data_IF_647802695407
#
_entry.id   IF_647802695407
#
_cell.length_a   1.000
_cell.length_b   1.000
_cell.length_c   1.000
_cell.angle_alpha   90.00
_cell.angle_beta   90.00
_cell.angle_gamma   90.00
#
_symmetry.space_group_name_H-M   'P 1'
#
loop_
_entity.id
_entity.type
_entity.pdbx_description
1 polymer ?
#
# COMPACT_ATOMS: atom_id res chain seq x y z
N UNK A 1 -16.64 -28.92 -39.72
CA UNK A 1 -15.67 -29.46 -40.84
C UNK A 1 -14.97 -27.67 -40.71
N UNK A 2 -13.96 -27.88 -40.64
CA UNK A 2 -12.59 -26.75 -40.27
C UNK A 2 -12.58 -26.16 -41.12
N UNK A 3 -13.00 -24.97 -41.84
CA UNK A 3 -13.20 -24.40 -43.20
C UNK A 3 -11.58 -23.39 -43.54
N UNK A 4 -11.06 -24.71 -44.00
CA UNK A 4 -9.61 -23.95 -44.26
C UNK A 4 -9.55 -23.09 -46.04
N UNK A 5 -8.72 -21.89 -46.20
CA UNK A 5 -8.94 -21.49 -47.25
C UNK A 5 -8.95 -22.52 -48.66
N UNK A 6 -9.50 -21.61 -49.77
CA UNK A 6 -9.43 -22.87 -51.10
C UNK A 6 -8.15 -22.00 -51.88
N UNK A 7 -7.13 -21.10 -50.96
CA UNK A 7 -5.97 -21.35 -51.76
C UNK A 7 -4.86 -22.12 -50.38
N UNK A 8 -4.11 -22.89 -51.39
CA UNK A 8 -2.98 -23.40 -51.40
C UNK A 8 -1.63 -22.67 -51.32
N UNK A 9 -1.83 -21.26 -51.26
CA UNK A 9 -0.34 -20.59 -51.14
C UNK A 9 0.10 -20.21 -49.61
N UNK A 10 1.38 -20.54 -49.20
CA UNK A 10 1.90 -20.44 -47.93
C UNK A 10 1.72 -18.78 -47.34
N UNK A 11 1.69 -17.94 -48.31
CA UNK A 11 1.28 -16.27 -47.78
C UNK A 11 -0.33 -15.89 -47.78
N UNK A 12 -1.02 -16.84 -48.53
CA UNK A 12 -2.69 -16.62 -48.31
C UNK A 12 -2.91 -17.25 -46.83
N UNK A 13 -1.74 -18.59 -47.13
CA UNK A 13 -2.44 -19.17 -45.28
C UNK A 13 -1.82 -18.31 -44.41
N UNK A 14 -1.25 -17.25 -44.17
CA UNK A 14 -0.77 -16.61 -43.43
C UNK A 14 -1.35 -15.38 -43.33
N UNK A 15 -2.06 -14.45 -44.00
CA UNK A 15 -3.00 -14.22 -44.23
C UNK A 15 -4.34 -14.64 -43.90
N UNK A 16 -4.67 -15.40 -43.88
CA UNK A 16 -6.09 -15.56 -43.55
C UNK A 16 -6.18 -16.67 -42.13
N UNK A 17 -5.18 -16.37 -41.44
CA UNK A 17 -4.79 -17.27 -40.17
C UNK A 17 -5.20 -16.16 -39.14
N UNK A 18 -5.98 -16.36 -38.47
CA UNK A 18 -6.18 -15.78 -37.32
C UNK A 18 -5.92 -16.59 -35.87
N UNK A 19 -5.22 -16.71 -35.02
CA UNK A 19 -4.75 -17.10 -34.09
C UNK A 19 -5.96 -16.99 -32.78
N UNK A 20 -6.96 -17.96 -32.39
CA UNK A 20 -7.71 -17.50 -31.24
C UNK A 20 -7.05 -18.77 -30.54
N UNK A 21 -6.53 -17.97 -29.24
CA UNK A 21 -5.93 -18.47 -27.58
C UNK A 21 -4.60 -19.60 -28.01
N UNK A 22 -4.80 -20.82 -27.84
CA UNK A 22 -3.94 -22.12 -28.40
C UNK A 22 -4.29 -22.79 -29.49
N UNK A 23 -5.18 -22.20 -30.62
CA UNK A 23 -5.80 -22.73 -31.13
C UNK A 23 -5.82 -21.94 -32.53
N UNK A 24 -5.81 -22.09 -34.07
CA UNK A 24 -5.71 -21.51 -35.22
C UNK A 24 -7.29 -21.65 -35.53
N UNK A 25 -7.56 -20.40 -35.76
CA UNK A 25 -8.74 -20.29 -36.87
C UNK A 25 -8.52 -19.34 -38.02
N UNK A 26 -9.46 -19.42 -38.91
CA UNK A 26 -9.51 -18.87 -40.46
C UNK A 26 -10.61 -18.00 -40.11
N UNK A 27 -10.44 -16.93 -40.91
CA UNK A 27 -11.42 -15.76 -40.90
C UNK A 27 -12.61 -16.59 -41.91
N UNK A 28 -13.67 -15.97 -41.56
CA UNK A 28 -14.88 -17.14 -42.43
C UNK A 28 -15.24 -15.94 -43.31
N UNK A 29 -15.08 -16.86 -44.77
CA UNK A 29 -16.43 -15.90 -45.63
C UNK A 29 -17.61 -15.28 -45.21
N UNK A 30 -17.74 -14.15 -45.45
CA UNK A 30 -18.95 -13.45 -44.92
C UNK A 30 -19.48 -13.07 -43.68
N UNK A 31 -18.24 -13.09 -42.68
CA UNK A 31 -17.87 -12.32 -41.83
C UNK A 31 -17.13 -10.58 -41.85
N UNK A 32 -17.32 -9.58 -41.73
CA UNK A 32 -16.15 -8.52 -41.30
C UNK A 32 -15.17 -8.66 -40.90
N UNK A 33 -13.95 -8.31 -41.68
CA UNK A 33 -12.58 -8.53 -41.34
C UNK A 33 -12.44 -7.72 -40.44
N UNK A 34 -11.80 -7.51 -39.44
CA UNK A 34 -11.47 -6.44 -38.18
C UNK A 34 -10.37 -5.59 -38.58
N UNK A 35 -9.94 -4.17 -38.82
CA UNK A 35 -8.99 -4.05 -39.60
C UNK A 35 -7.49 -4.23 -38.79
N UNK A 36 -7.97 -4.70 -37.16
CA UNK A 36 -6.76 -5.01 -36.71
C UNK A 36 -6.18 -6.47 -37.10
N UNK A 37 -6.63 -7.35 -37.88
CA UNK A 37 -6.41 -8.32 -38.58
C UNK A 37 -5.62 -8.36 -39.56
N UNK A 38 -6.25 -7.33 -40.26
CA UNK A 38 -5.15 -6.58 -41.76
C UNK A 38 -4.00 -6.08 -41.61
N UNK A 39 -4.20 -5.28 -40.19
CA UNK A 39 -2.52 -4.78 -39.86
C UNK A 39 -1.46 -5.55 -38.98
N UNK A 40 -2.49 -7.17 -37.91
CA UNK A 40 -1.57 -7.81 -37.71
C UNK A 40 -1.24 -8.93 -38.95
N UNK A 41 -1.61 -9.15 -39.82
CA UNK A 41 -1.48 -10.18 -41.58
C UNK A 41 -0.49 -9.14 -42.04
N UNK A 42 -0.24 -7.48 -42.55
CA UNK A 42 0.60 -7.01 -42.97
C UNK A 42 2.03 -7.34 -41.91
N UNK A 43 1.42 -6.96 -40.53
CA UNK A 43 3.06 -6.65 -40.07
C UNK A 43 4.06 -8.46 -39.89
N UNK A 44 2.87 -9.58 -39.52
CA UNK A 44 3.61 -10.82 -39.72
C UNK A 44 4.14 -11.63 -41.35
N UNK A 45 3.29 -10.94 -42.50
CA UNK A 45 3.69 -11.18 -43.78
C UNK A 45 5.36 -10.29 -44.21
N UNK A 46 4.91 -9.21 -43.89
CA UNK A 46 6.42 -8.26 -43.76
C UNK A 46 5.56 -7.40 -45.48
N UNK A 47 4.62 -7.69 -45.59
CA UNK A 47 3.85 -6.95 -46.92
C UNK A 47 2.84 -5.48 -45.90
N UNK A 48 2.75 -4.89 -46.95
CA UNK A 48 1.96 -3.07 -46.80
C UNK A 48 0.36 -3.63 -46.03
N UNK A 49 -0.19 -3.30 -45.03
CA UNK A 49 -1.58 -3.18 -45.31
C UNK A 49 -2.80 -2.85 -46.71
N UNK A 50 -2.00 -2.22 -47.42
CA UNK A 50 -2.59 -2.04 -48.64
C UNK A 50 -2.62 -3.37 -49.65
N UNK A 51 -1.35 -3.59 -49.50
CA UNK A 51 -1.29 -4.82 -50.10
C UNK A 51 -1.96 -6.43 -49.69
N UNK A 52 -2.38 -6.73 -48.56
CA UNK A 52 -2.82 -7.39 -47.70
C UNK A 52 -4.55 -6.76 -47.98
N UNK A 53 -5.21 -6.01 -47.69
CA UNK A 53 -6.35 -5.98 -48.10
C UNK A 53 -6.51 -6.27 -49.33
N UNK A 54 -5.94 -5.92 -50.58
CA UNK A 54 -5.91 -6.08 -52.19
C UNK A 54 -5.97 -7.91 -51.99
N UNK A 55 -4.73 -8.32 -51.37
CA UNK A 55 -5.31 -9.79 -51.37
C UNK A 55 -6.58 -10.77 -50.82
N UNK A 56 -6.85 -9.85 -49.58
CA UNK A 56 -8.14 -10.45 -48.81
C UNK A 56 -9.26 -10.50 -49.86
N UNK A 57 -9.37 -9.55 -50.53
CA UNK A 57 -10.37 -8.78 -51.39
C UNK A 57 -9.87 -10.03 -52.51
N UNK A 58 -9.10 -10.46 -53.55
CA UNK A 58 -9.04 -11.56 -54.08
C UNK A 58 -9.22 -12.32 -53.82
N UNK A 59 -9.10 -13.15 -52.54
CA UNK A 59 -9.50 -14.30 -51.77
C UNK A 59 -11.22 -14.61 -51.48
N UNK A 60 -12.08 -12.76 -51.91
CA UNK A 60 -12.92 -13.34 -52.11
C UNK A 60 -13.86 -12.84 -50.27
N UNK A 61 -12.90 -12.03 -49.58
CA UNK A 61 -13.25 -10.99 -48.40
C UNK A 61 -13.62 -10.31 -48.58
N UNK A 62 -15.00 -9.51 -49.04
CA UNK A 62 -15.73 -8.20 -49.41
C UNK A 62 -15.84 -6.86 -48.66
N UNK A 63 -15.81 -7.65 -47.65
CA UNK A 63 -16.52 -7.09 -45.86
C UNK A 63 -15.12 -6.88 -45.28
N UNK A 64 -14.58 -5.73 -45.28
CA UNK A 64 -13.04 -6.00 -44.88
C UNK A 64 -13.91 -4.58 -44.35
N UNK A 65 -12.97 -4.01 -42.38
CA UNK A 65 -13.47 -2.52 -41.83
C UNK A 65 -11.99 -2.36 -42.00
N UNK A 66 -12.08 -0.77 -42.90
CA UNK A 66 -11.10 0.22 -42.78
C UNK A 66 -11.46 1.35 -42.33
N UNK A 67 -10.25 2.44 -41.07
CA UNK A 67 -10.24 3.33 -40.88
C UNK A 67 -10.68 4.31 -41.99
N UNK A 68 -11.33 5.10 -41.69
CA UNK A 68 -11.84 6.84 -42.63
C UNK A 68 -10.08 7.24 -42.94
N UNK A 69 -9.22 7.15 -42.63
CA UNK A 69 -7.85 7.40 -42.56
C UNK A 69 -6.67 7.49 -43.86
N UNK A 70 -6.22 7.45 -43.89
CA UNK A 70 -5.06 6.40 -45.20
C UNK A 70 -4.77 4.98 -44.17
N UNK A 71 -3.95 4.48 -45.28
CA UNK A 71 -3.64 3.05 -44.54
C UNK A 71 -2.15 3.31 -44.01
N UNK A 72 -1.65 2.98 -42.97
CA UNK A 72 -0.12 3.07 -42.53
C UNK A 72 0.55 2.44 -44.44
N UNK A 73 1.96 3.02 -44.51
CA UNK A 73 2.59 2.33 -45.76
C UNK A 73 3.31 1.03 -44.98
N UNK A 74 4.00 0.88 -43.56
CA UNK A 74 4.10 0.03 -43.12
C UNK A 74 4.07 -0.02 -42.00
N UNK A 75 3.89 -1.52 -41.18
CA UNK A 75 3.89 -1.94 -39.56
C UNK A 75 4.90 -2.44 -39.47
N UNK A 76 5.04 -2.11 -38.28
CA UNK A 76 6.19 -2.77 -37.35
C UNK A 76 5.76 -4.11 -37.05
N UNK A 77 6.08 -5.27 -36.95
CA UNK A 77 5.75 -6.40 -36.67
C UNK A 77 5.18 -6.30 -34.55
N UNK A 78 6.03 -5.04 -34.00
CA UNK A 78 5.79 -4.74 -32.62
C UNK A 78 4.48 -4.28 -32.70
N UNK A 79 3.69 -3.62 -33.38
CA UNK A 79 2.89 -2.90 -33.83
C UNK A 79 1.41 -3.79 -33.40
N UNK A 80 1.99 -4.65 -34.14
CA UNK A 80 0.56 -5.59 -34.48
C UNK A 80 0.21 -6.39 -32.98
N UNK A 81 1.00 -6.02 -32.05
CA UNK A 81 0.76 -6.86 -30.61
C UNK A 81 0.11 -5.56 -29.77
N UNK A 82 0.38 -4.68 -30.26
CA UNK A 82 -0.66 -2.88 -29.52
C UNK A 82 -2.21 -3.13 -30.00
N UNK A 83 -2.62 -3.83 -30.92
CA UNK A 83 -3.65 -3.90 -31.37
C UNK A 83 -4.86 -5.26 -30.97
N UNK A 84 -4.38 -5.65 -29.91
CA UNK A 84 -4.68 -7.04 -29.44
C UNK A 84 -4.97 -6.69 -27.77
N UNK A 85 -6.56 -6.69 -27.86
CA UNK A 85 -6.84 -6.20 -26.46
C UNK A 85 -7.22 -7.00 -25.34
N UNK A 86 -7.06 -8.72 -25.52
CA UNK A 86 -6.82 -9.55 -24.63
C UNK A 86 -5.98 -10.18 -24.69
N UNK A 87 -5.11 -11.13 -23.82
CA UNK A 87 -4.25 -12.19 -23.91
C UNK A 87 -4.33 -13.97 -24.07
N UNK A 88 -5.48 -13.46 -23.49
CA UNK A 88 -6.21 -14.91 -23.39
C UNK A 88 -7.39 -15.21 -24.86
N UNK A 89 -8.47 -14.12 -25.10
CA UNK A 89 -8.60 -14.21 -26.84
C UNK A 89 -8.75 -13.35 -27.22
N UNK A 90 -8.02 -13.20 -28.60
CA UNK A 90 -7.80 -12.43 -30.06
C UNK A 90 -9.50 -11.10 -30.03
N UNK A 91 -9.41 -10.18 -29.46
CA UNK A 91 -10.66 -9.51 -29.10
C UNK A 91 -9.65 -8.21 -29.51
N UNK A 92 -10.05 -7.88 -31.13
CA UNK A 92 -8.86 -6.31 -31.77
C UNK A 92 -9.41 -5.49 -31.23
N UNK A 93 -8.91 -4.40 -31.27
CA UNK A 93 -9.59 -3.03 -30.91
C UNK A 93 -10.45 -2.82 -32.02
N UNK A 94 -11.84 -2.43 -31.42
CA UNK A 94 -12.82 -1.74 -32.05
C UNK A 94 -12.34 -0.02 -32.45
N UNK A 95 -11.97 0.15 -33.70
CA UNK A 95 -12.11 1.61 -34.34
C UNK A 95 -12.91 2.70 -33.95
N UNK A 96 -13.84 2.81 -33.90
CA UNK A 96 -15.03 3.13 -33.50
C UNK A 96 -15.30 3.28 -32.03
N UNK A 97 -14.61 2.74 -31.19
CA UNK A 97 -14.34 2.73 -29.44
C UNK A 97 -12.94 3.23 -28.91
N UNK A 98 -13.33 4.00 -27.70
CA UNK A 98 -11.84 4.88 -27.64
C UNK A 98 -11.25 3.62 -26.26
N UNK A 99 -10.00 3.63 -27.08
CA UNK A 99 -9.19 2.22 -26.45
C UNK A 99 -9.25 1.95 -24.68
N UNK A 100 -9.35 0.86 -24.17
CA UNK A 100 -9.14 1.14 -22.33
C UNK A 100 -7.80 1.68 -22.22
N UNK A 101 -7.92 2.21 -20.79
CA UNK A 101 -6.72 2.58 -20.52
C UNK A 101 -5.72 1.02 -20.18
N UNK A 102 -6.54 0.53 -19.44
CA UNK A 102 -5.63 -1.46 -19.48
C UNK A 102 -5.42 -1.44 -20.34
N UNK A 103 -5.51 -1.88 -21.31
CA UNK A 103 -5.48 -2.33 -22.91
C UNK A 103 -4.31 -1.61 -23.88
N UNK A 104 -4.06 -0.22 -23.44
CA UNK A 104 -3.04 0.35 -23.66
C UNK A 104 -1.86 0.48 -23.16
N UNK A 105 -1.79 0.09 -21.37
CA UNK A 105 -0.87 -0.53 -20.64
C UNK A 105 -0.30 -1.53 -20.66
N UNK A 106 -0.99 -2.52 -21.12
CA UNK A 106 -0.60 -3.66 -21.10
C UNK A 106 0.34 -3.92 -22.93
N UNK A 107 -0.68 -3.10 -23.72
CA UNK A 107 0.35 -3.16 -24.75
C UNK A 107 1.25 -2.78 -25.30
N UNK A 108 1.46 -1.38 -24.23
CA UNK A 108 2.84 -0.76 -23.93
C UNK A 108 3.79 -1.68 -23.19
N UNK A 109 3.35 -1.86 -22.20
CA UNK A 109 4.53 -2.80 -21.03
C UNK A 109 5.10 -4.46 -22.03
N UNK A 110 3.91 -4.52 -22.86
CA UNK A 110 5.04 -5.86 -23.20
C UNK A 110 5.86 -5.52 -24.50
N UNK A 111 6.04 -4.41 -24.82
CA UNK A 111 6.78 -4.16 -25.77
C UNK A 111 7.88 -3.11 -25.46
N UNK A 112 8.20 -2.86 -24.09
CA UNK A 112 8.71 -2.11 -23.80
C UNK A 112 8.19 -0.36 -24.00
N UNK A 113 7.59 -0.37 -24.83
CA UNK A 113 7.00 0.84 -25.18
C UNK A 113 6.25 1.93 -23.86
N UNK A 114 6.71 3.42 -24.13
CA UNK A 114 6.19 4.30 -22.89
C UNK A 114 4.89 4.18 -23.35
N UNK A 115 3.69 4.66 -22.56
CA UNK A 115 1.90 4.55 -22.57
C UNK A 115 2.09 5.84 -23.97
N UNK A 116 2.46 7.07 -23.97
CA UNK A 116 2.98 8.26 -24.54
C UNK A 116 3.27 7.95 -26.17
N UNK A 117 4.28 6.43 -25.83
CA UNK A 117 4.57 6.47 -27.53
C UNK A 117 3.21 5.01 -27.99
N UNK A 118 2.99 4.26 -26.78
CA UNK A 118 1.56 3.36 -27.38
C UNK A 118 1.00 3.85 -28.13
N UNK A 119 -0.12 5.06 -27.15
CA UNK A 119 -1.27 6.13 -27.28
C UNK A 119 -1.06 6.42 -29.18
N UNK A 120 0.49 7.25 -29.33
CA UNK A 120 0.56 7.60 -30.47
C UNK A 120 0.51 7.07 -32.13
N UNK A 121 1.22 5.42 -31.75
CA UNK A 121 1.41 4.70 -32.67
C UNK A 121 -0.30 4.23 -32.63
N UNK A 122 -1.39 3.37 -31.70
CA UNK A 122 -2.24 3.53 -31.88
C UNK A 122 -3.50 4.32 -32.47
N UNK A 123 -3.34 6.08 -32.23
CA UNK A 123 -4.07 6.68 -32.80
C UNK A 123 -3.25 7.41 -34.12
N UNK A 124 -2.29 6.40 -34.65
CA UNK A 124 -1.63 6.76 -36.34
C UNK A 124 -2.68 5.24 -37.05
N UNK A 125 -2.66 4.51 -36.18
CA UNK A 125 -3.67 3.27 -36.99
C UNK A 125 -4.99 3.28 -37.04
N UNK A 126 -5.56 4.74 -36.20
CA UNK A 126 -7.17 4.83 -36.29
C UNK A 126 -8.04 4.71 -35.50
N UNK A 127 -6.89 3.97 -34.11
CA UNK A 127 -7.62 3.95 -32.71
C UNK A 127 -8.02 5.41 -31.78
N UNK A 128 -9.10 5.27 -31.34
CA UNK A 128 -9.40 6.61 -30.47
C UNK A 128 -8.59 6.34 -29.14
N UNK A 129 -7.62 7.26 -28.92
CA UNK A 129 -7.31 7.14 -27.25
C UNK A 129 -7.90 8.94 -27.00
N UNK A 130 -8.30 8.83 -25.68
CA UNK A 130 -8.81 9.93 -25.10
C UNK A 130 -7.84 10.85 -24.79
N UNK A 131 -7.95 12.30 -25.37
CA UNK A 131 -7.17 13.06 -24.81
C UNK A 131 -7.25 13.95 -23.38
N UNK A 132 -6.91 12.48 -22.58
CA UNK A 132 -7.02 13.16 -20.97
C UNK A 132 -5.47 13.42 -20.74
N UNK A 133 -4.80 14.45 -21.07
CA UNK A 133 -3.59 14.96 -20.73
C UNK A 133 -2.06 14.08 -21.13
N UNK A 134 -0.93 14.72 -21.42
CA UNK A 134 -0.15 13.94 -22.26
C UNK A 134 0.31 12.76 -21.22
N UNK A 135 0.31 11.11 -21.56
CA UNK A 135 0.72 10.34 -20.97
C UNK A 135 2.33 10.62 -20.78
N UNK A 136 2.51 9.52 -20.10
CA UNK A 136 4.07 9.38 -19.92
C UNK A 136 5.14 8.97 -20.92
N UNK A 137 6.03 9.43 -21.11
CA UNK A 137 6.86 9.35 -21.89
C UNK A 137 8.27 8.34 -21.65
N UNK A 138 7.98 7.99 -20.32
CA UNK A 138 9.06 6.74 -19.73
C UNK A 138 8.10 5.65 -19.49
N UNK A 139 8.77 4.39 -20.19
CA UNK A 139 8.38 3.44 -19.76
C UNK A 139 8.20 2.91 -18.46
N UNK A 140 6.83 2.21 -18.14
CA UNK A 140 7.17 1.15 -16.83
C UNK A 140 6.10 -0.22 -16.62
N UNK A 141 6.55 -1.21 -16.71
CA UNK A 141 5.52 -2.22 -16.99
C UNK A 141 5.07 -2.51 -15.51
N UNK A 142 4.71 -1.59 -14.36
CA UNK A 142 4.37 -1.60 -12.95
C UNK A 142 3.04 -0.79 -13.19
N UNK A 143 2.82 -0.24 -14.26
CA UNK A 143 1.76 0.92 -14.75
C UNK A 143 0.03 -0.02 -14.87
N UNK A 144 0.17 -1.35 -15.49
CA UNK A 144 -0.65 -1.77 -15.13
C UNK A 144 -1.17 -2.09 -13.74
N UNK A 145 -0.37 -3.09 -13.07
CA UNK A 145 -0.47 -2.85 -11.51
C UNK A 145 -1.52 -1.57 -10.96
N UNK A 146 -0.89 -0.71 -11.14
CA UNK A 146 -1.46 0.46 -10.26
C UNK A 146 -2.35 0.90 -10.81
N UNK A 147 -3.49 0.56 -11.91
CA UNK A 147 -4.63 0.74 -12.35
C UNK A 147 -5.77 -0.72 -11.81
N UNK A 148 -4.99 -2.11 -11.25
CA UNK A 148 -6.12 -2.78 -10.49
C UNK A 148 -6.70 -2.91 -9.38
N UNK A 149 -7.89 -2.54 -9.48
CA UNK A 149 -8.77 -2.35 -8.27
C UNK A 149 -8.50 -3.46 -7.32
N UNK A 150 -9.15 -4.47 -8.01
CA UNK A 150 -8.85 -5.74 -6.96
C UNK A 150 -7.48 -7.02 -6.88
N UNK A 151 -6.69 -7.24 -6.10
CA UNK A 151 -5.31 -7.98 -6.09
C UNK A 151 -6.16 -9.58 -6.09
N UNK A 152 -7.09 -10.02 -6.04
CA UNK A 152 -7.81 -11.45 -6.30
C UNK A 152 -8.37 -12.06 -7.66
N UNK A 153 -7.36 -10.95 -8.48
CA UNK A 153 -8.05 -11.15 -9.96
C UNK A 153 -9.81 -11.13 -10.65
N UNK A 154 -10.47 -10.33 -10.05
CA UNK A 154 -11.80 -10.28 -10.16
C UNK A 154 -12.11 -9.36 -11.98
N UNK A 155 -10.96 -8.81 -12.28
CA UNK A 155 -10.72 -8.13 -13.40
C UNK A 155 -11.41 -6.66 -13.54
N UNK A 156 -11.31 -6.17 -12.60
CA UNK A 156 -11.66 -4.66 -12.38
C UNK A 156 -10.28 -3.70 -12.51
N UNK A 157 -10.37 -2.55 -13.32
CA UNK A 157 -9.67 -1.85 -13.79
C UNK A 157 -10.11 -0.01 -13.80
N UNK A 158 -8.89 0.10 -13.26
CA UNK A 158 -9.20 1.74 -13.52
C UNK A 158 -9.47 2.63 -14.73
N UNK A 159 -10.42 3.24 -15.33
CA UNK A 159 -10.19 3.77 -16.67
C UNK A 159 -10.02 5.12 -17.06
N UNK A 160 -9.98 5.74 -17.84
CA UNK A 160 -9.45 7.07 -18.17
C UNK A 160 -10.56 8.09 -17.33
N UNK A 161 -9.80 8.68 -16.74
CA UNK A 161 -10.63 9.95 -15.69
C UNK A 161 -11.22 9.26 -14.50
N UNK A 162 -11.27 8.06 -14.03
CA UNK A 162 -11.50 7.22 -12.99
C UNK A 162 -11.04 7.88 -11.26
N UNK A 163 -11.92 8.03 -10.55
CA UNK A 163 -11.08 8.16 -9.09
C UNK A 163 -10.25 7.17 -8.27
N UNK A 164 -9.52 7.42 -7.59
CA UNK A 164 -9.04 6.30 -6.92
C UNK A 164 -8.90 6.93 -4.99
N UNK A 165 -8.46 5.74 -4.70
CA UNK A 165 -8.73 6.69 -3.30
C UNK A 165 -7.05 6.45 -2.57
N UNK A 166 -6.89 7.45 -1.77
CA UNK A 166 -5.12 7.14 -1.01
C UNK A 166 -4.82 5.18 -0.16
N UNK A 167 -6.10 4.73 0.34
CA UNK A 167 -5.66 3.52 0.24
C UNK A 167 -5.38 2.97 -0.62
N UNK A 168 -5.77 2.72 -1.85
CA UNK A 168 -5.59 2.06 -3.86
C UNK A 168 -4.47 2.58 -3.57
N UNK A 169 -3.64 3.81 -3.44
CA UNK A 169 -2.69 3.80 -3.72
C UNK A 169 -1.15 3.23 -2.93
N UNK A 170 -1.69 3.01 -1.28
CA UNK A 170 -0.78 2.98 -0.44
C UNK A 170 -0.91 1.27 -0.71
N UNK A 171 -1.69 0.66 -0.68
CA UNK A 171 -1.97 -0.62 -1.46
C UNK A 171 -1.19 -1.36 -2.40
N UNK A 172 -1.52 -0.30 -3.67
CA UNK A 172 -0.60 -0.60 -4.61
C UNK A 172 1.17 0.07 -4.23
N UNK A 173 1.99 0.47 -3.68
CA UNK A 173 2.93 0.96 -3.31
C UNK A 173 3.22 0.02 -2.20
N UNK A 174 2.52 -0.45 -1.46
CA UNK A 174 2.87 -1.61 -0.54
C UNK A 174 2.94 -3.40 -1.42
N UNK A 175 2.19 -3.12 -2.83
CA UNK A 175 2.56 -4.11 -3.32
C UNK A 175 4.07 -4.39 -4.44
N UNK A 176 4.20 -3.06 -5.31
CA UNK A 176 5.07 -2.78 -5.31
C UNK A 176 6.12 -2.57 -4.94
N UNK A 177 6.34 -2.92 -3.59
CA UNK A 177 7.47 -2.22 -3.08
C UNK A 177 8.38 -0.92 -3.43
N UNK A 178 7.24 0.18 -3.76
CA UNK A 178 7.60 1.61 -3.84
C UNK A 178 7.14 2.65 -3.15
N UNK A 179 7.93 3.74 -3.30
CA UNK A 179 7.01 4.81 -2.68
C UNK A 179 5.31 5.48 -3.43
N UNK A 180 4.63 5.52 -2.57
CA UNK A 180 3.12 5.83 -2.37
C UNK A 180 3.25 7.33 -3.03
N UNK A 181 3.79 8.12 -3.22
CA UNK A 181 4.38 9.42 -3.67
C UNK A 181 4.52 9.09 -5.26
N UNK A 182 5.16 7.90 -5.79
CA UNK A 182 5.57 7.54 -7.15
C UNK A 182 4.19 7.28 -7.50
N UNK A 183 3.81 6.25 -6.88
CA UNK A 183 2.88 5.38 -7.30
C UNK A 183 1.23 6.44 -7.34
N UNK A 184 1.35 7.76 -6.85
CA UNK A 184 0.16 8.92 -7.00
C UNK A 184 0.47 9.66 -8.25
N UNK A 185 1.59 10.02 -8.31
CA UNK A 185 2.18 11.02 -9.55
C UNK A 185 2.07 9.98 -10.49
N UNK A 186 2.43 9.29 -10.51
CA UNK A 186 1.88 8.01 -12.14
C UNK A 186 0.87 7.73 -12.10
N UNK A 187 -0.21 7.24 -10.96
CA UNK A 187 -1.29 7.36 -11.84
C UNK A 187 -2.69 9.00 -12.01
N UNK A 188 -2.31 9.52 -11.37
CA UNK A 188 -2.16 11.14 -12.28
C UNK A 188 -2.09 11.28 -13.70
N UNK A 189 -0.39 10.97 -14.02
CA UNK A 189 -0.16 11.27 -15.35
C UNK A 189 -0.48 10.34 -16.50
N UNK A 190 -1.20 9.46 -15.81
CA UNK A 190 -2.04 8.45 -16.38
C UNK A 190 -3.94 8.51 -16.59
N UNK A 191 -3.73 9.86 -15.89
CA UNK A 191 -5.27 10.22 -16.39
C UNK A 191 -5.93 10.26 -15.08
N UNK A 192 -5.68 9.38 -13.98
CA UNK A 192 -6.49 9.03 -12.94
C UNK A 192 -6.72 9.80 -11.92
N UNK A 193 -7.78 10.36 -11.19
CA UNK A 193 -7.85 11.11 -10.05
C UNK A 193 -7.86 10.89 -9.05
N UNK A 194 -7.13 11.77 -8.15
CA UNK A 194 -6.75 11.42 -6.67
C UNK A 194 -8.01 12.63 -6.13
N UNK A 195 -8.17 12.27 -4.84
CA UNK A 195 -9.11 12.90 -4.23
C UNK A 195 -7.81 14.01 -3.47
N UNK A 196 -6.97 13.79 -3.56
CA UNK A 196 -5.79 15.06 -2.95
C UNK A 196 -4.74 15.29 -3.97
N UNK A 197 -3.74 16.24 -3.84
CA UNK A 197 -2.66 16.48 -4.53
C UNK A 197 -1.61 15.15 -3.67
N UNK A 198 -0.72 14.71 -4.58
CA UNK A 198 0.26 13.94 -3.44
C UNK A 198 1.44 14.68 -3.59
N UNK A 199 2.23 14.57 -2.63
CA UNK A 199 3.43 15.40 -1.76
C UNK A 199 4.39 14.52 -1.43
N UNK A 200 5.66 14.27 -1.94
CA UNK A 200 7.01 13.75 -1.73
C UNK A 200 7.07 13.15 0.00
N UNK A 201 7.04 13.77 0.87
CA UNK A 201 6.67 13.72 2.34
C UNK A 201 5.48 12.77 2.76
N UNK A 202 4.77 12.21 2.08
CA UNK A 202 3.49 11.18 1.75
C UNK A 202 4.35 9.97 2.59
N UNK A 203 5.12 9.34 1.74
CA UNK A 203 6.19 8.18 2.64
C UNK A 203 6.27 8.10 3.90
N UNK A 204 7.18 9.62 4.48
CA UNK A 204 7.29 9.19 5.94
C UNK A 204 6.23 9.29 6.75
N UNK A 205 5.29 9.87 6.05
CA UNK A 205 3.30 10.47 7.01
C UNK A 205 3.04 9.01 7.00
N UNK A 206 3.14 8.23 5.74
CA UNK A 206 2.62 6.93 5.99
C UNK A 206 3.09 5.69 6.09
N UNK A 207 4.37 5.43 6.36
CA UNK A 207 5.49 4.67 7.40
C UNK A 207 4.82 3.74 8.29
N UNK A 208 3.76 4.99 9.06
CA UNK A 208 2.98 4.03 10.12
C UNK A 208 1.46 4.19 9.87
N UNK A 209 0.58 3.24 9.34
CA UNK A 209 -1.13 3.89 9.14
C UNK A 209 -1.86 3.53 10.19
N UNK A 210 -1.52 3.15 11.32
CA UNK A 210 -1.93 3.15 12.81
C UNK A 210 -1.52 4.84 13.61
N UNK A 211 -0.68 5.78 13.10
CA UNK A 211 -0.45 7.04 13.34
C UNK A 211 -0.79 7.19 14.99
N UNK A 212 0.41 6.48 15.53
CA UNK A 212 0.03 7.02 16.91
C UNK A 212 0.98 8.25 17.29
N UNK A 213 0.42 8.80 18.06
CA UNK A 213 1.18 9.89 18.22
C UNK A 213 2.47 10.67 18.53
N UNK A 214 3.26 9.13 18.64
CA UNK A 214 4.86 9.62 18.62
C UNK A 214 5.21 9.11 16.84
N UNK A 215 4.40 8.66 16.28
CA UNK A 215 4.82 9.02 15.10
C UNK A 215 4.33 10.15 14.17
N UNK A 216 3.39 11.29 14.80
CA UNK A 216 2.54 11.96 13.71
C UNK A 216 3.83 13.06 14.75
N UNK A 217 4.45 13.29 15.66
CA UNK A 217 5.21 14.22 16.21
C UNK A 217 6.67 14.34 15.70
N UNK A 218 7.03 12.79 15.60
CA UNK A 218 8.16 12.44 15.04
C UNK A 218 8.65 12.71 13.51
N UNK A 219 7.22 12.98 12.78
CA UNK A 219 7.22 13.25 10.95
C UNK A 219 7.12 14.20 11.40
N UNK A 220 6.77 15.37 11.96
CA UNK A 220 6.55 16.88 12.60
C UNK A 220 8.21 16.97 12.62
N UNK A 221 8.60 16.92 13.71
CA UNK A 221 10.24 17.28 13.65
C UNK A 221 11.26 17.04 12.60
N UNK A 222 10.93 16.05 12.29
CA UNK A 222 11.88 15.80 10.63
C UNK A 222 11.79 16.82 9.62
N UNK A 223 10.22 16.88 9.56
CA UNK A 223 9.65 17.44 8.13
C UNK A 223 9.39 19.19 8.75
N UNK A 224 10.08 19.56 9.94
CA UNK A 224 9.80 21.18 10.38
C UNK A 224 8.43 21.52 9.91
N UNK A 225 7.37 20.55 10.10
CA UNK A 225 5.79 21.47 9.81
C UNK A 225 5.08 20.98 11.29
N UNK A 226 4.58 21.74 11.65
CA UNK A 226 3.26 21.58 12.35
C UNK A 226 2.68 19.88 12.80
N UNK A 227 2.68 19.32 13.94
CA UNK A 227 2.13 18.29 13.95
C UNK A 227 0.75 17.99 13.80
N UNK A 228 -0.35 19.15 13.81
CA UNK A 228 -1.49 19.50 13.27
C UNK A 228 -1.61 19.27 11.97
N UNK A 229 -0.92 20.33 11.02
CA UNK A 229 -0.22 19.75 9.52
C UNK A 229 -0.47 18.03 9.12
N UNK A 230 0.16 17.73 9.98
CA UNK A 230 0.62 15.98 9.54
C UNK A 230 -0.29 15.20 10.02
N UNK A 231 -1.28 15.50 11.11
CA UNK A 231 -2.27 14.64 11.17
C UNK A 231 -3.49 14.65 10.32
N UNK A 232 -3.82 16.36 10.21
CA UNK A 232 -5.07 16.63 8.93
C UNK A 232 -4.19 16.16 7.57
N UNK A 233 -2.94 15.83 7.16
CA UNK A 233 -2.08 15.10 6.01
C UNK A 233 -2.69 13.83 5.76
N UNK A 234 -2.37 13.07 7.03
CA UNK A 234 -3.00 11.91 7.07
C UNK A 234 -4.60 11.73 7.17
N UNK A 235 -5.72 12.57 7.41
CA UNK A 235 -6.43 12.72 7.31
C UNK A 235 -7.19 12.65 5.53
N UNK A 236 -6.30 13.29 5.15
CA UNK A 236 -6.68 13.35 3.91
C UNK A 236 -6.25 12.16 2.85
N UNK A 237 -5.35 11.16 3.42
CA UNK A 237 -4.76 10.09 3.03
C UNK A 237 -5.21 9.19 3.35
N UNK A 238 -6.78 9.14 4.13
CA UNK A 238 -7.14 8.33 4.62
C UNK A 238 -6.88 7.56 5.83
N UNK A 239 -5.76 7.64 6.23
CA UNK A 239 -5.09 7.56 7.75
C UNK A 239 -6.09 8.20 8.80
N UNK A 240 -6.36 7.92 9.93
CA UNK A 240 -6.81 8.54 11.19
C UNK A 240 -5.80 8.42 12.31
N UNK A 241 -5.12 9.86 12.87
CA UNK A 241 -4.40 9.42 13.87
C UNK A 241 -4.90 9.13 15.19
N UNK A 242 -4.26 8.65 15.87
CA UNK A 242 -4.73 8.01 17.47
C UNK A 242 -4.68 9.02 18.38
N UNK A 243 -5.65 9.69 19.27
CA UNK A 243 -5.62 10.84 19.65
C UNK A 243 -5.57 12.02 18.85
N UNK A 244 -5.94 12.90 20.29
CA UNK A 244 -5.51 14.44 19.65
C UNK A 244 -4.04 14.69 19.47
N UNK A 245 -3.98 15.85 18.98
CA UNK A 245 -2.54 16.34 18.65
C UNK A 245 -2.37 17.60 19.44
N UNK A 246 -1.51 17.44 20.33
CA UNK A 246 -1.43 18.96 21.52
C UNK A 246 -0.55 20.08 20.77
N UNK A 247 -1.31 21.14 20.76
CA UNK A 247 -0.66 22.06 20.36
C UNK A 247 0.81 22.63 20.95
N UNK A 248 0.99 22.66 22.27
CA UNK A 248 2.32 22.38 22.62
C UNK A 248 2.70 21.11 22.73
N UNK A 249 4.38 21.13 22.22
CA UNK A 249 4.85 19.69 22.76
C UNK A 249 6.66 19.54 22.62
N UNK A 250 7.23 18.91 23.55
CA UNK A 250 8.61 19.07 23.97
C UNK A 250 9.30 18.00 23.54
N UNK A 251 10.46 17.76 23.21
CA UNK A 251 11.47 16.89 23.09
C UNK A 251 11.35 15.12 23.98
N UNK A 252 10.80 16.02 25.15
CA UNK A 252 10.60 14.53 26.18
C UNK A 252 9.48 14.14 26.04
N UNK A 253 8.82 14.53 25.44
CA UNK A 253 7.39 13.47 24.75
C UNK A 253 7.76 12.73 24.06
N UNK A 254 8.48 12.76 22.99
CA UNK A 254 8.55 12.09 22.02
C UNK A 254 10.08 10.78 23.18
N UNK A 255 10.62 11.43 23.53
CA UNK A 255 10.95 10.24 24.75
C UNK A 255 10.39 9.49 25.57
N UNK A 256 9.24 9.91 25.90
CA UNK A 256 8.01 9.56 26.81
C UNK A 256 7.33 8.60 26.29
N UNK A 257 6.97 9.17 24.95
CA UNK A 257 6.06 8.42 23.68
C UNK A 257 6.86 7.22 23.21
N UNK A 258 8.26 6.75 23.29
CA UNK A 258 9.04 5.77 22.79
C UNK A 258 9.25 4.66 23.93
N UNK A 259 8.59 3.65 23.47
CA UNK A 259 8.88 2.20 24.55
C UNK A 259 10.06 1.88 25.43
N UNK A 260 11.27 2.19 24.66
CA UNK A 260 12.77 2.37 24.97
C UNK A 260 13.18 3.81 24.89
N UNK A 261 12.36 5.02 25.46
CA UNK A 261 12.73 5.89 26.12
C UNK A 261 13.88 6.97 24.86
N UNK A 262 14.17 6.21 23.73
CA UNK A 262 15.07 6.83 23.02
C UNK A 262 14.44 7.92 22.06
N UNK A 263 13.23 8.45 21.92
CA UNK A 263 12.42 9.35 21.15
C UNK A 263 12.59 8.62 19.69
N UNK A 264 12.49 7.09 19.40
CA UNK A 264 12.21 6.61 18.52
C UNK A 264 11.28 5.52 18.86
N UNK A 265 10.73 5.09 17.13
CA UNK A 265 9.81 3.92 17.38
C UNK A 265 11.02 2.62 18.30
N UNK A 266 10.07 1.42 18.98
CA UNK A 266 7.94 1.63 18.54
C UNK A 266 7.58 2.60 19.69
N UNK A 267 6.68 2.96 19.27
CA UNK A 267 5.90 4.30 20.32
C UNK A 267 4.49 3.80 21.32
N UNK A 268 4.83 3.86 21.80
CA UNK A 268 3.56 3.40 23.18
C UNK A 268 1.94 3.52 22.44
N UNK A 269 1.54 2.04 22.19
CA UNK A 269 -0.04 2.05 22.12
C UNK A 269 -1.14 2.60 22.87
N UNK A 270 -1.95 3.27 22.41
CA UNK A 270 -3.62 3.96 23.22
C UNK A 270 -4.06 2.46 23.76
N UNK A 271 -3.37 2.23 24.97
CA UNK A 271 -4.15 1.14 25.54
C UNK A 271 -5.60 1.45 26.57
N UNK A 272 -7.09 1.64 26.09
CA UNK A 272 -7.93 1.53 26.66
C UNK A 272 -8.38 1.25 27.37
N UNK A 273 -7.83 0.00 27.64
CA UNK A 273 -8.46 -1.02 29.15
C UNK A 273 -7.62 -1.44 30.33
N UNK A 274 -5.89 -1.15 30.16
CA UNK A 274 -4.92 -1.12 31.38
C UNK A 274 -4.56 0.31 31.37
N UNK A 275 -4.75 1.33 30.66
CA UNK A 275 -3.49 2.36 30.49
C UNK A 275 -2.21 2.22 30.21
N UNK A 276 -1.24 3.14 30.30
CA UNK A 276 0.26 3.06 30.36
C UNK A 276 0.38 2.45 31.75
N UNK A 277 1.10 2.08 31.37
CA UNK A 277 2.04 0.69 32.60
C UNK A 277 3.01 1.95 33.35
N UNK A 278 2.39 1.76 35.07
CA UNK A 278 3.57 2.48 35.36
C UNK A 278 5.14 2.13 35.64
N UNK A 279 5.49 1.25 35.12
CA UNK A 279 6.97 0.68 34.89
C UNK A 279 7.37 1.36 34.06
N UNK A 280 6.66 2.11 32.70
CA UNK A 280 6.96 3.08 32.05
C UNK A 280 7.07 4.13 32.43
N UNK A 281 6.44 4.93 33.25
CA UNK A 281 6.45 6.20 33.87
C UNK A 281 7.71 6.44 34.94
N UNK A 282 8.09 5.10 35.71
CA UNK A 282 9.12 5.13 36.46
C UNK A 282 10.35 5.51 35.44
N UNK A 283 10.23 4.61 34.75
CA UNK A 283 11.68 4.50 33.60
C UNK A 283 11.67 5.98 32.87
N UNK A 284 10.36 6.74 32.54
CA UNK A 284 10.42 7.71 31.55
C UNK A 284 11.10 9.11 32.75
N UNK A 285 10.33 9.25 34.26
CA UNK A 285 10.94 9.98 34.95
C UNK A 285 12.36 9.56 35.53
N UNK A 286 13.25 8.59 35.16
CA UNK A 286 14.56 8.49 35.41
C UNK A 286 14.98 9.27 34.16
N UNK A 287 14.74 8.99 33.15
CA UNK A 287 15.07 8.90 31.96
C UNK A 287 15.13 10.80 31.32
N UNK A 288 13.76 11.64 32.03
CA UNK A 288 13.84 13.00 31.69
C UNK A 288 13.83 13.41 32.92
N UNK A 289 14.85 13.33 33.63
CA UNK A 289 14.91 14.07 35.19
C UNK A 289 13.20 14.29 35.36
N UNK A 290 12.16 14.20 35.67
CA UNK A 290 11.15 14.72 35.75
C UNK A 290 10.63 13.51 36.59
N UNK A 291 9.43 14.01 37.65
CA UNK A 291 8.73 13.75 38.66
C UNK A 291 7.87 12.46 37.67
N UNK A 292 7.56 11.35 38.59
CA UNK A 292 6.45 10.59 38.24
C UNK A 292 4.72 10.69 38.23
N UNK A 293 4.61 11.93 38.68
CA UNK A 293 3.18 12.73 38.66
C UNK A 293 3.82 13.54 37.15
N UNK A 294 4.24 14.33 37.50
CA UNK A 294 4.59 15.10 36.01
C UNK A 294 4.54 14.38 34.89
N UNK A 295 5.19 13.27 34.29
CA UNK A 295 4.88 12.38 33.57
C UNK A 295 3.68 11.62 33.60
N UNK A 296 3.01 11.60 34.28
CA UNK A 296 1.77 11.02 34.25
C UNK A 296 1.05 11.61 33.79
N UNK A 297 0.82 13.02 34.28
CA UNK A 297 0.15 14.49 33.66
C UNK A 297 0.39 14.54 32.33
N UNK A 298 1.74 14.25 31.84
CA UNK A 298 2.01 14.90 30.60
C UNK A 298 1.73 13.34 29.85
N UNK A 299 1.62 12.55 30.35
CA UNK A 299 1.10 11.12 29.42
C UNK A 299 -0.48 11.21 29.23
N UNK A 300 -1.07 11.77 30.09
CA UNK A 300 -2.41 12.24 30.48
C UNK A 300 -2.85 13.11 29.36
N UNK A 301 -2.17 13.92 29.00
CA UNK A 301 -2.25 15.28 28.51
C UNK A 301 -2.28 14.52 26.49
N UNK A 302 -1.10 13.95 26.23
CA UNK A 302 -0.91 12.81 25.70
C UNK A 302 -2.15 11.79 24.90
N UNK A 303 -3.26 11.81 25.65
CA UNK A 303 -3.97 10.62 25.65
C UNK A 303 -3.68 8.97 25.93
N UNK A 304 -3.01 8.99 26.92
CA UNK A 304 -2.19 8.11 27.15
C UNK A 304 -2.75 8.33 29.07
N UNK A 305 -3.70 7.18 29.64
CA UNK A 305 -4.04 7.35 30.92
C UNK A 305 -3.54 6.23 31.89
N UNK A 306 -3.52 6.61 32.61
CA UNK A 306 -2.49 5.74 34.11
C UNK A 306 -3.81 5.23 34.82
N UNK A 307 -3.98 3.45 34.95
CA UNK A 307 -4.97 3.14 35.74
C UNK A 307 -5.41 3.92 37.21
N UNK A 308 -7.15 3.50 37.58
CA UNK A 308 -7.12 4.30 38.74
C UNK A 308 -6.21 3.50 40.36
N UNK A 309 -6.17 2.47 39.70
CA UNK A 309 -5.91 1.65 41.16
C UNK A 309 -4.36 2.04 41.04
N UNK A 310 -3.50 2.01 40.23
CA UNK A 310 -2.04 2.42 40.08
C UNK A 310 -1.61 3.70 40.94
N UNK A 311 -0.85 2.96 42.06
CA UNK A 311 -0.23 4.64 42.76
C UNK A 311 0.99 5.02 42.24
N UNK A 312 1.02 6.12 41.98
CA UNK A 312 2.14 6.62 41.84
C UNK A 312 3.12 7.37 42.77
N UNK A 313 4.23 6.49 42.91
CA UNK A 313 5.25 7.36 43.79
C UNK A 313 5.91 8.52 43.52
N UNK A 314 5.91 10.09 44.88
CA UNK A 314 6.51 10.73 44.75
C UNK A 314 7.83 10.84 44.00
N UNK A 315 8.68 10.09 44.22
CA UNK A 315 10.21 9.50 43.70
C UNK A 315 9.92 8.29 42.81
N UNK A 316 10.97 8.53 41.51
CA UNK A 316 10.83 6.90 40.68
C UNK A 316 12.19 6.42 41.44
N UNK A 317 12.35 5.14 42.28
CA UNK A 317 12.96 3.94 42.58
C UNK A 317 13.43 3.35 41.47
N UNK A 318 14.76 2.79 40.93
CA UNK A 318 15.46 2.12 40.40
C UNK A 318 14.87 0.41 40.45
N UNK A 319 14.59 0.49 41.83
CA UNK A 319 14.07 -0.74 42.36
C UNK A 319 12.91 -1.51 42.25
N UNK A 320 11.50 -0.45 42.32
CA UNK A 320 10.62 -0.59 41.98
C UNK A 320 10.52 -0.61 40.41
N UNK A 321 11.52 -0.23 39.85
CA UNK A 321 11.59 -0.57 38.24
C UNK A 321 11.56 -2.28 37.86
N UNK A 322 12.99 -2.80 38.35
CA UNK A 322 13.35 -3.99 38.84
C UNK A 322 12.31 -4.68 39.16
N UNK A 323 11.17 -4.62 40.65
CA UNK A 323 10.14 -5.27 40.50
C UNK A 323 8.79 -5.60 39.81
N UNK A 324 8.63 -3.96 38.93
CA UNK A 324 7.72 -4.31 38.27
C UNK A 324 7.91 -4.94 37.06
N UNK A 325 9.17 -5.19 36.25
CA UNK A 325 10.12 -5.86 35.31
C UNK A 325 9.38 -7.58 35.51
N UNK A 326 9.09 -8.21 36.97
CA UNK A 326 9.04 -9.19 37.68
C UNK A 326 7.59 -10.00 37.57
N UNK A 327 6.67 -8.62 37.27
CA UNK A 327 5.07 -8.65 37.38
C UNK A 327 4.55 -8.55 35.77
N UNK A 328 4.14 -9.74 35.44
CA UNK A 328 3.69 -9.52 33.86
C UNK A 328 1.93 -9.44 34.03
N UNK A 329 1.41 -8.89 35.19
CA UNK A 329 -0.34 -8.51 35.55
C UNK A 329 -0.41 -7.48 35.24
N UNK A 330 -1.76 -7.09 34.89
CA UNK A 330 -2.31 -5.88 35.31
C UNK A 330 -2.75 -5.50 36.05
N UNK A 331 -3.53 -3.96 36.60
CA UNK A 331 -4.05 -3.56 37.70
C UNK A 331 -5.41 -4.27 38.12
N UNK A 332 -6.04 -4.75 36.78
CA UNK A 332 -7.30 -5.51 36.99
C UNK A 332 -7.40 -7.44 37.40
N UNK A 333 -6.08 -7.65 37.64
CA UNK A 333 -5.19 -8.70 38.12
C UNK A 333 -4.96 -8.75 39.17
N UNK A 334 -5.53 -9.89 40.31
CA UNK A 334 -5.06 -10.13 41.11
C UNK A 334 -3.13 -10.78 41.14
N UNK A 335 -2.35 -10.82 41.80
CA UNK A 335 -1.42 -10.83 42.15
C UNK A 335 -0.97 -12.07 43.07
N UNK A 336 -0.76 -13.07 42.15
CA UNK A 336 -0.72 -14.64 43.05
C UNK A 336 0.33 -14.58 43.86
N UNK A 337 0.48 -15.43 44.78
CA UNK A 337 1.52 -15.98 45.42
C UNK A 337 3.09 -15.67 44.97
N UNK A 338 2.89 -16.84 43.94
CA UNK A 338 3.48 -17.50 42.39
C UNK A 338 4.49 -16.09 42.47
N UNK A 339 3.97 -14.91 42.11
CA UNK A 339 4.38 -13.80 41.59
C UNK A 339 5.03 -13.01 42.67
N UNK A 340 4.55 -13.29 43.93
CA UNK A 340 5.29 -12.30 44.81
C UNK A 340 6.72 -13.22 45.17
N UNK A 341 6.81 -14.84 45.43
CA UNK A 341 7.81 -15.48 45.77
C UNK A 341 8.98 -15.37 44.51
N UNK A 342 8.06 -15.71 43.16
CA UNK A 342 9.36 -15.56 41.88
C UNK A 342 9.87 -14.11 41.64
N UNK A 343 9.07 -12.27 42.24
CA UNK A 343 9.63 -11.42 42.43
C UNK A 343 11.06 -11.31 43.32
N UNK A 344 10.21 -11.50 44.68
CA UNK A 344 11.21 -11.86 45.86
C UNK A 344 12.70 -12.76 45.31
N UNK A 345 12.81 -13.37 44.65
CA UNK A 345 13.75 -14.79 44.02
C UNK A 345 14.58 -13.68 43.61
N UNK A 346 14.07 -13.00 42.67
CA UNK A 346 14.57 -12.17 41.61
C UNK A 346 15.31 -10.35 41.97
N UNK A 347 14.61 -10.18 43.04
CA UNK A 347 14.93 -9.00 43.12
C UNK A 347 15.70 -8.78 44.43
N UNK A 348 15.87 -10.26 45.05
CA UNK A 348 16.79 -10.20 46.38
C UNK A 348 15.95 -9.70 47.41
N UNK A 349 14.79 -9.29 47.25
CA UNK A 349 13.93 -8.68 48.78
C UNK A 349 13.05 -10.24 49.13
N UNK A 350 12.82 -9.80 50.51
CA UNK A 350 11.88 -10.71 51.20
C UNK A 350 10.42 -10.49 50.40
N UNK A 351 9.65 -11.76 50.62
CA UNK A 351 8.32 -12.05 49.91
C UNK A 351 7.47 -11.05 50.78
N UNK A 352 7.60 -10.41 51.85
CA UNK A 352 6.77 -9.55 52.56
C UNK A 352 7.11 -7.81 51.82
N UNK A 353 8.45 -7.56 51.81
CA UNK A 353 8.93 -6.60 51.55
C UNK A 353 8.06 -5.94 49.91
N UNK A 354 8.29 -7.15 48.98
CA UNK A 354 7.95 -7.62 47.81
C UNK A 354 6.46 -7.08 47.69
N UNK A 355 5.78 -8.01 48.44
CA UNK A 355 3.97 -7.73 49.12
C UNK A 355 3.92 -6.37 49.20
N UNK A 356 4.34 -6.09 50.45
CA UNK A 356 4.02 -4.27 50.45
C UNK A 356 3.89 -3.89 49.50
N UNK A 357 5.56 -3.40 48.69
CA UNK A 357 5.66 -2.49 47.56
C UNK A 357 4.67 -2.81 46.56
N UNK A 358 4.25 -4.06 46.17
CA UNK A 358 3.28 -4.09 45.46
C UNK A 358 2.13 -3.87 45.40
N UNK A 359 1.64 -3.54 46.88
CA UNK A 359 0.65 -2.91 47.21
C UNK A 359 0.42 -1.45 47.53
N UNK A 360 1.45 -0.90 47.70
CA UNK A 360 1.78 0.68 47.51
C UNK A 360 1.68 1.15 46.45
N UNK A 361 2.30 0.17 45.08
CA UNK A 361 2.14 0.53 43.60
C UNK A 361 0.80 0.51 43.10
N UNK A 362 -0.15 -0.47 44.40
CA UNK A 362 -1.76 -0.35 43.45
C UNK A 362 -2.15 -1.91 43.09
N UNK A 363 -1.24 -2.95 42.83
CA UNK A 363 -1.43 -4.14 42.69
C UNK A 363 -2.49 -4.70 44.28
N UNK A 364 -2.97 -5.29 43.80
CA UNK A 364 -4.47 -6.55 44.39
C UNK A 364 -3.41 -7.59 44.65
N UNK A 365 -3.45 -8.09 45.95
CA UNK A 365 -2.45 -9.10 46.57
C UNK A 365 -3.59 -9.67 47.45
N UNK A 366 -3.82 -11.18 47.10
CA UNK A 366 -4.88 -11.82 48.12
C UNK A 366 -4.93 -11.47 49.63
N UNK A 367 -6.14 -11.68 49.88
CA UNK A 367 -6.08 -11.27 51.26
C UNK A 367 -5.76 -12.08 52.57
N UNK A 368 -6.02 -13.39 52.28
CA UNK A 368 -5.59 -14.60 52.94
C UNK A 368 -3.93 -15.34 52.91
N UNK A 369 -3.18 -14.57 52.76
CA UNK A 369 -1.90 -15.27 52.25
C UNK A 369 -0.70 -14.46 53.13
N UNK A 370 -0.25 -14.45 54.19
CA UNK A 370 1.11 -14.39 55.17
C UNK A 370 2.51 -14.62 54.31
N UNK A 371 3.04 -13.67 53.94
CA UNK A 371 4.13 -13.14 53.21
C UNK A 371 5.00 -13.36 53.96
N UNK A 372 6.65 -14.38 53.82
CA UNK A 372 7.45 -14.66 54.78
C UNK A 372 8.43 -13.46 54.60
N UNK A 373 9.18 -12.91 55.99
CA UNK A 373 9.98 -11.78 56.00
C UNK A 373 11.66 -12.01 55.22
N UNK A 374 11.84 -13.29 55.49
CA UNK A 374 12.98 -14.32 55.51
C UNK A 374 13.13 -13.95 53.65
N UNK A 375 14.47 -13.61 52.91
CA UNK A 375 15.07 -13.95 52.36
C UNK A 375 15.31 -15.36 51.99
N UNK A 376 14.82 -15.94 50.89
CA UNK A 376 15.21 -17.10 50.18
C UNK A 376 16.59 -17.01 49.84
N UNK A 377 17.67 -17.92 50.31
CA UNK A 377 19.08 -17.92 50.05
C UNK A 377 18.89 -18.08 48.50
N UNK A 378 19.72 -17.09 47.74
CA UNK A 378 19.98 -17.00 46.60
C UNK A 378 20.19 -18.38 45.90
N UNK A 379 19.60 -19.57 45.11
CA UNK A 379 20.29 -20.56 44.16
C UNK A 379 21.65 -19.85 43.64
N UNK A 380 23.10 -20.94 44.09
CA UNK A 380 24.19 -20.64 43.63
C UNK A 380 24.26 -20.95 41.90
#
# INVERSE_FOLDING_TARGET
MPNSPESQDPDDLRITRVPVGRDVSWVRPGQPVPFGHVLYAAATSGHSPAAVVARLTALGYADIELPDAPLPATVDPGDALLLKADTYNVSWLDLGKPVPLRDLLAAAGRQGLSPAEAARRLTAFGCTVPPAHPLPESPDTRDIVMIRTDPRGSGEWLGWGDGTTARHVLKTAATLRCNPHTVATRLTALGIRLPYVPEPEDERILQHPGAPLGHVLAVARETGRRPADIAARLTELGCHPQGTVPDTWDEDDLRILSQELDGRRPWLERNNVVGAGLRHILRAALATDRSPADITARLAALGHWLHENAKVPDVADPADIRLLETVDRSYLDGVHLEHVLHSASLTGRSPADVASRLTALGHRLPDEVDYPEVCGAPRP
#
